data_IF_732572854677
#
_entry.id   IF_732572854677
#
_cell.length_a   1.000
_cell.length_b   1.000
_cell.length_c   1.000
_cell.angle_alpha   90.00
_cell.angle_beta   90.00
_cell.angle_gamma   90.00
#
_symmetry.space_group_name_H-M   'P 1'
#
loop_
_entity.id
_entity.type
_entity.pdbx_description
1 polymer ?
#
# COMPACT_ATOMS: atom_id res chain seq x y z
N UNK A 1 2.00 -21.90 19.52
CA UNK A 1 0.81 -21.15 18.87
C UNK A 1 1.37 -19.16 18.28
N UNK A 2 2.45 -18.65 19.06
CA UNK A 2 2.93 -17.69 18.39
C UNK A 2 3.57 -17.42 17.15
N UNK A 3 4.14 -18.69 16.75
CA UNK A 3 4.90 -18.46 15.29
C UNK A 3 3.79 -18.23 13.61
N UNK A 4 2.63 -18.48 13.98
CA UNK A 4 1.64 -18.65 12.70
C UNK A 4 1.39 -17.44 12.64
N UNK A 5 1.29 -16.52 13.24
CA UNK A 5 0.44 -15.15 13.06
C UNK A 5 1.73 -14.43 12.51
N UNK A 6 3.02 -14.68 12.56
CA UNK A 6 4.04 -13.90 12.17
C UNK A 6 4.84 -14.40 10.81
N UNK A 7 4.55 -15.43 10.66
CA UNK A 7 4.67 -16.65 9.65
C UNK A 7 3.48 -15.92 8.49
N UNK A 8 2.78 -15.73 8.61
CA UNK A 8 1.58 -15.36 7.68
C UNK A 8 2.11 -13.91 7.54
N UNK A 9 2.43 -13.15 8.37
CA UNK A 9 2.87 -11.46 8.17
C UNK A 9 4.04 -11.86 7.13
N UNK A 10 4.95 -12.51 7.74
CA UNK A 10 6.19 -12.49 6.88
C UNK A 10 6.05 -12.67 5.34
N UNK A 11 5.08 -13.58 5.46
CA UNK A 11 5.01 -14.21 3.56
C UNK A 11 4.04 -13.40 2.97
N UNK A 12 3.27 -12.74 3.64
CA UNK A 12 2.21 -11.58 3.45
C UNK A 12 3.35 -10.38 2.79
N UNK A 13 4.09 -9.72 3.33
CA UNK A 13 5.19 -8.72 3.31
C UNK A 13 6.07 -9.30 1.97
N UNK A 14 6.49 -10.57 2.48
CA UNK A 14 7.28 -10.72 1.41
C UNK A 14 6.98 -11.29 -0.07
N UNK A 15 5.74 -11.34 -0.56
CA UNK A 15 4.70 -11.30 -1.69
C UNK A 15 4.55 -10.30 -2.15
N UNK A 16 4.13 -9.13 -1.59
CA UNK A 16 4.01 -7.91 -1.77
C UNK A 16 5.19 -6.81 -2.06
N UNK A 17 6.08 -7.04 -1.03
CA UNK A 17 7.69 -6.34 -1.45
C UNK A 17 8.51 -7.25 -2.45
N UNK A 18 8.45 -8.57 -2.56
CA UNK A 18 8.93 -9.27 -3.67
C UNK A 18 10.45 -9.73 -2.84
N UNK A 19 10.60 -9.08 -1.81
CA UNK A 19 11.62 -9.68 -0.86
C UNK A 19 11.13 -10.85 0.57
N UNK A 20 11.85 -12.07 -0.12
CA UNK A 20 11.77 -12.91 0.66
C UNK A 20 12.27 -13.26 2.30
N UNK A 21 12.00 -12.34 3.24
CA UNK A 21 12.96 -12.85 4.36
C UNK A 21 11.74 -13.56 5.26
N UNK A 22 12.78 -14.62 6.21
CA UNK A 22 12.08 -15.19 7.28
C UNK A 22 11.38 -14.35 8.68
N UNK A 23 12.12 -13.49 8.49
CA UNK A 23 11.74 -12.51 10.14
C UNK A 23 12.09 -11.40 9.99
N UNK A 24 10.75 -10.40 9.12
CA UNK A 24 11.29 -9.24 8.72
C UNK A 24 10.91 -8.09 10.53
N UNK A 25 10.68 -8.77 11.27
CA UNK A 25 10.49 -8.28 12.92
C UNK A 25 11.83 -8.17 13.47
N UNK A 26 12.86 -8.93 13.46
CA UNK A 26 14.10 -9.03 13.92
C UNK A 26 14.63 -7.48 13.98
N UNK A 27 15.20 -7.04 15.03
CA UNK A 27 15.81 -5.42 15.19
C UNK A 27 17.24 -5.18 14.58
N UNK A 28 18.09 -6.57 14.70
CA UNK A 28 19.54 -6.77 14.11
C UNK A 28 19.59 -6.73 12.49
N UNK A 29 20.08 -5.48 12.35
CA UNK A 29 19.83 -5.45 10.42
C UNK A 29 21.56 -4.58 9.95
N UNK A 30 22.53 -4.80 9.22
CA UNK A 30 23.08 -4.24 8.78
C UNK A 30 22.69 -3.68 7.21
N UNK A 31 23.36 -2.45 6.72
CA UNK A 31 23.25 -1.62 6.05
C UNK A 31 24.28 -1.39 5.38
N UNK A 32 24.47 -1.17 4.41
CA UNK A 32 25.43 -0.19 3.61
C UNK A 32 24.88 1.31 3.66
N UNK A 33 26.27 2.03 4.23
CA UNK A 33 25.63 3.55 4.06
C UNK A 33 25.29 4.20 2.75
N UNK A 34 26.06 3.78 1.93
CA UNK A 34 25.81 4.35 0.72
C UNK A 34 23.93 3.93 0.24
N UNK A 35 23.39 3.31 0.31
CA UNK A 35 22.23 2.76 -0.03
C UNK A 35 21.05 3.17 1.23
N UNK A 36 21.89 3.29 2.45
CA UNK A 36 20.57 3.66 3.26
C UNK A 36 20.66 5.24 3.09
N UNK A 37 21.38 5.94 2.95
CA UNK A 37 20.93 7.45 2.49
C UNK A 37 20.24 7.99 1.46
N UNK A 38 20.18 7.33 0.73
CA UNK A 38 19.48 7.05 -0.52
C UNK A 38 17.47 6.77 -0.05
N UNK A 39 17.44 6.05 0.90
CA UNK A 39 16.45 6.02 1.52
C UNK A 39 15.64 6.90 2.96
N UNK A 40 14.73 7.33 2.53
CA UNK A 40 13.76 8.17 3.15
C UNK A 40 12.70 7.42 3.82
N UNK A 41 12.84 7.76 5.36
CA UNK A 41 12.22 6.75 6.17
C UNK A 41 10.74 7.52 7.11
N UNK A 42 10.07 7.62 7.06
CA UNK A 42 9.09 7.84 7.70
C UNK A 42 7.78 7.47 8.56
N UNK A 43 7.61 7.43 9.56
CA UNK A 43 7.11 6.99 10.57
C UNK A 43 7.16 5.80 10.87
N UNK A 44 6.22 4.77 10.64
CA UNK A 44 6.47 2.73 11.31
C UNK A 44 7.32 2.50 10.21
N UNK A 45 8.39 2.70 8.79
CA UNK A 45 8.61 2.29 7.88
C UNK A 45 9.99 1.54 8.63
N UNK A 46 10.67 1.77 9.66
CA UNK A 46 11.78 1.20 10.13
C UNK A 46 11.67 -0.26 9.87
N UNK A 47 10.61 -0.98 9.87
CA UNK A 47 10.12 -2.38 9.86
C UNK A 47 9.94 -2.86 8.42
N UNK A 48 9.71 -2.02 7.53
CA UNK A 48 10.09 -2.46 6.53
C UNK A 48 10.85 -1.54 5.40
N UNK A 49 12.22 -1.47 6.04
CA UNK A 49 13.27 -0.84 5.28
C UNK A 49 13.91 -2.00 4.78
N UNK A 50 13.74 -3.63 4.13
CA UNK A 50 14.39 -4.44 3.91
C UNK A 50 13.75 -4.15 2.23
N UNK A 51 11.88 -4.06 2.40
CA UNK A 51 11.30 -3.46 1.43
C UNK A 51 11.19 -2.09 0.19
N UNK A 52 11.79 -1.49 1.69
CA UNK A 52 12.34 0.14 0.95
C UNK A 52 13.58 0.15 -0.34
N UNK A 53 14.36 -0.93 0.35
CA UNK A 53 15.35 -1.47 0.32
C UNK A 53 15.76 -1.83 -1.50
N UNK A 54 14.49 -2.94 -1.55
CA UNK A 54 13.88 -3.76 -2.99
C UNK A 54 13.82 -2.44 -3.58
N UNK A 55 13.48 -1.36 -3.42
CA UNK A 55 13.02 -0.35 -4.43
C UNK A 55 14.22 0.16 -4.88
N UNK A 56 15.27 -0.05 -4.27
CA UNK A 56 16.73 0.87 -4.61
C UNK A 56 18.15 -0.23 -5.14
N UNK A 57 17.48 -1.55 -4.62
CA UNK A 57 18.63 -2.54 -5.23
C UNK A 57 18.06 -3.82 -5.21
N UNK A 58 18.41 -4.52 -6.04
CA UNK A 58 18.25 -6.21 -6.30
C UNK A 58 17.88 -6.93 -4.97
N UNK A 59 16.33 -7.27 -5.05
CA UNK A 59 16.16 -8.47 -3.87
C UNK A 59 17.37 -9.68 -3.97
N UNK A 60 18.30 -9.85 -5.02
CA UNK A 60 18.99 -10.39 -4.62
C UNK A 60 20.11 -10.16 -3.99
N UNK A 61 20.53 -8.86 -3.36
CA UNK A 61 22.00 -8.23 -2.86
C UNK A 61 20.73 -8.26 -1.08
N UNK A 62 20.16 -8.86 -0.92
CA UNK A 62 19.21 -8.77 0.45
C UNK A 62 19.86 -10.12 1.07
N UNK A 63 20.13 -10.71 1.94
CA UNK A 63 20.46 -11.62 2.60
C UNK A 63 19.74 -11.83 3.90
N UNK A 64 19.92 -12.79 4.66
CA UNK A 64 19.49 -13.23 5.84
C UNK A 64 20.85 -14.28 6.21
N UNK A 65 20.90 -13.81 7.87
CA UNK A 65 22.26 -14.54 8.86
C UNK A 65 21.63 -15.01 9.94
N UNK A 66 22.34 -16.29 10.14
CA UNK A 66 21.16 -16.71 11.35
C UNK A 66 22.16 -16.23 12.61
N UNK A 67 21.44 -15.84 13.45
CA UNK A 67 22.31 -15.17 14.63
C UNK A 67 21.91 -16.05 15.65
N UNK A 68 22.65 -16.16 17.00
CA UNK A 68 22.18 -16.63 17.96
C UNK A 68 20.90 -15.58 18.93
N UNK A 69 20.03 -16.32 19.20
CA UNK A 69 18.74 -15.57 19.91
C UNK A 69 18.83 -15.88 21.43
N UNK A 70 19.74 -15.22 22.33
CA UNK A 70 19.33 -15.27 23.90
C UNK A 70 18.15 -14.81 24.06
N UNK A 71 17.58 -15.81 25.15
CA UNK A 71 15.82 -15.39 25.48
C UNK A 71 16.44 -13.99 26.77
N UNK A 72 15.37 -13.37 26.85
CA UNK A 72 15.21 -12.33 27.63
C UNK A 72 15.02 -12.37 28.70
N UNK A 73 15.86 -11.52 29.90
CA UNK A 73 16.35 -12.03 31.44
C UNK A 73 15.53 -11.35 31.77
N UNK A 74 15.08 -10.01 31.59
CA UNK A 74 13.94 -9.44 32.45
C UNK A 74 12.83 -8.71 31.26
N UNK A 75 11.24 -8.72 31.74
CA UNK A 75 10.68 -8.14 31.25
C UNK A 75 9.58 -8.90 31.08
N UNK A 76 8.21 -7.87 30.88
CA UNK A 76 6.80 -8.94 29.75
C UNK A 76 7.16 -8.88 28.54
N UNK A 77 6.72 -9.50 27.74
CA UNK A 77 6.27 -9.79 26.13
C UNK A 77 5.38 -8.40 26.38
N UNK A 78 5.48 -7.37 25.41
CA UNK A 78 4.43 -6.29 25.21
C UNK A 78 3.81 -6.92 24.02
N UNK A 79 3.26 -7.96 23.67
CA UNK A 79 2.55 -8.64 22.08
C UNK A 79 1.57 -8.47 22.42
N UNK A 80 0.50 -7.95 22.21
CA UNK A 80 -1.28 -7.72 22.36
C UNK A 80 -1.62 -7.52 20.81
N UNK A 81 -2.89 -8.02 20.26
CA UNK A 81 -3.26 -8.30 19.55
C UNK A 81 -3.48 -7.02 18.58
N UNK A 82 -3.84 -5.78 19.12
CA UNK A 82 -3.68 -4.44 19.01
C UNK A 82 -2.49 -3.97 17.85
N UNK A 83 -1.31 -4.80 18.55
CA UNK A 83 0.07 -4.88 17.68
C UNK A 83 -0.35 -5.50 15.99
N UNK A 84 -0.60 -6.66 15.76
CA UNK A 84 -1.29 -7.21 14.68
C UNK A 84 -2.25 -6.51 14.04
N UNK A 85 -3.21 -5.62 14.31
CA UNK A 85 -3.98 -4.89 13.30
C UNK A 85 -2.94 -3.46 12.83
N UNK A 86 -2.45 -2.97 14.06
CA UNK A 86 -1.09 -2.17 13.58
C UNK A 86 -0.32 -2.48 12.69
N UNK A 87 0.25 -3.39 12.68
CA UNK A 87 0.90 -4.31 11.51
C UNK A 87 0.31 -4.53 10.01
N UNK A 88 -0.80 -5.11 10.39
CA UNK A 88 -1.43 -5.03 8.92
C UNK A 88 -2.15 -3.79 8.38
N UNK A 89 -2.17 -3.05 9.22
CA UNK A 89 -2.80 -1.53 8.32
C UNK A 89 -1.15 -0.73 8.06
N UNK A 90 -0.14 -1.08 8.47
CA UNK A 90 0.83 -0.94 8.04
C UNK A 90 1.65 -1.11 7.14
N UNK A 91 0.77 -2.49 6.38
CA UNK A 91 1.01 -3.02 5.70
C UNK A 91 0.49 -2.89 3.76
N UNK A 92 -0.40 -2.32 3.87
CA UNK A 92 -1.29 -1.59 3.46
C UNK A 92 -0.83 -0.35 3.00
N UNK A 93 -0.58 0.71 4.09
CA UNK A 93 0.68 1.58 3.60
C UNK A 93 1.30 1.37 3.27
N UNK A 94 2.46 0.53 3.14
CA UNK A 94 3.43 0.24 2.57
C UNK A 94 3.09 -0.12 1.35
N UNK A 95 2.28 -1.10 0.84
CA UNK A 95 1.84 -1.56 -0.19
C UNK A 95 1.61 -0.98 -0.89
N UNK A 96 0.76 0.71 -0.40
CA UNK A 96 0.51 1.50 -1.40
C UNK A 96 1.49 2.15 -1.78
N UNK A 97 2.26 2.95 -0.72
CA UNK A 97 3.23 3.55 -1.38
C UNK A 97 4.55 2.98 -2.37
N UNK A 98 4.40 1.99 -1.79
CA UNK A 98 5.61 1.17 -3.01
C UNK A 98 4.91 0.82 -4.49
N UNK A 99 3.57 0.87 -4.43
CA UNK A 99 3.28 0.34 -5.98
C UNK A 99 2.64 1.90 -6.46
N UNK A 100 1.74 2.13 -5.64
CA UNK A 100 1.01 3.56 -6.36
C UNK A 100 1.29 5.05 -6.29
N UNK A 101 2.38 5.21 -5.21
CA UNK A 101 2.45 6.29 -4.85
C UNK A 101 2.95 7.40 -5.79
N UNK A 102 3.62 6.80 -6.86
CA UNK A 102 3.89 7.73 -8.10
C UNK A 102 2.56 7.98 -9.09
N UNK A 103 1.59 7.34 -8.66
CA UNK A 103 0.47 7.08 -9.86
C UNK A 103 -0.87 6.43 -8.89
N UNK A 104 -1.49 7.36 -7.89
CA UNK A 104 -2.46 7.11 -7.29
C UNK A 104 -3.37 7.45 -7.75
N UNK A 105 -4.11 8.49 -8.74
CA UNK A 105 -4.49 8.26 -9.57
C UNK A 105 -4.88 6.88 -10.30
N UNK A 106 -4.49 6.39 -10.78
CA UNK A 106 -4.88 5.17 -11.37
C UNK A 106 -5.36 4.20 -10.66
N UNK A 107 -5.09 4.07 -9.05
CA UNK A 107 -5.41 3.29 -8.26
C UNK A 107 -6.84 3.53 -7.76
N UNK A 108 -6.84 4.87 -7.47
CA UNK A 108 -8.53 5.47 -7.21
C UNK A 108 -9.94 5.50 -8.16
N UNK A 109 -9.32 6.02 -9.41
CA UNK A 109 -9.67 6.04 -10.40
C UNK A 109 -10.27 4.84 -10.82
N UNK A 110 -9.53 3.75 -10.74
CA UNK A 110 -10.23 2.41 -11.47
C UNK A 110 -11.34 2.21 -10.30
N UNK A 111 -11.13 2.16 -9.17
CA UNK A 111 -12.03 1.68 -8.18
C UNK A 111 -13.41 2.58 -7.94
N UNK A 112 -13.16 3.93 -8.31
CA UNK A 112 -14.35 4.62 -8.78
C UNK A 112 -14.98 4.94 -10.03
N UNK A 113 -14.26 4.29 -11.28
CA UNK A 113 -15.20 3.98 -12.30
C UNK A 113 -15.57 2.77 -12.33
N UNK A 114 -14.92 1.83 -11.35
CA UNK A 114 -15.99 0.92 -11.31
C UNK A 114 -16.96 0.78 -10.44
N UNK A 115 -17.27 1.38 -9.50
CA UNK A 115 -18.10 1.86 -8.33
C UNK A 115 -19.09 2.76 -9.05
N UNK A 116 -18.81 3.63 -9.78
CA UNK A 116 -19.76 4.76 -10.67
C UNK A 116 -20.49 4.06 -12.00
N UNK A 117 -19.92 2.88 -12.87
CA UNK A 117 -20.38 2.29 -13.24
C UNK A 117 -21.84 1.40 -12.80
N UNK A 118 -21.00 0.54 -11.95
CA UNK A 118 -21.95 -0.49 -11.25
C UNK A 118 -23.40 0.02 -10.72
N UNK A 119 -23.03 1.47 -10.43
CA UNK A 119 -24.36 2.16 -9.65
C UNK A 119 -25.34 3.01 -10.71
N UNK A 120 -24.39 3.10 -11.58
CA UNK A 120 -25.22 4.36 -13.51
C UNK A 120 -26.08 2.97 -13.78
N UNK A 121 -25.26 1.71 -13.46
CA UNK A 121 -26.18 0.14 -14.41
C UNK A 121 -27.79 0.22 -13.49
N UNK A 122 -27.38 0.31 -12.41
CA UNK A 122 -28.47 -0.02 -11.47
C UNK A 122 -29.57 1.10 -11.77
N UNK A 123 -29.32 2.11 -11.52
CA UNK A 123 -30.00 3.75 -12.02
C UNK A 123 -30.61 3.34 -13.35
N UNK A 124 -29.73 3.00 -14.31
CA UNK A 124 -30.51 3.14 -15.42
C UNK A 124 -31.94 2.03 -15.68
N UNK A 125 -31.68 0.82 -14.95
CA UNK A 125 -32.24 -0.38 -15.11
C UNK A 125 -33.48 0.04 -14.11
N UNK A 126 -33.24 0.75 -13.27
CA UNK A 126 -34.85 1.09 -12.25
C UNK A 126 -35.16 2.26 -12.90
N UNK A 127 -34.57 3.38 -13.95
CA UNK A 127 -35.44 4.20 -14.98
C UNK A 127 -36.01 3.71 -15.56
N UNK A 128 -35.46 2.65 -16.22
CA UNK A 128 -36.05 1.63 -17.41
C UNK A 128 -37.59 1.44 -17.03
N UNK A 129 -37.36 0.09 -15.70
CA UNK A 129 -38.52 -0.29 -15.35
C UNK A 129 -39.92 0.96 -15.03
N UNK A 130 -39.74 2.01 -14.49
CA UNK A 130 -40.57 3.33 -14.31
C UNK A 130 -41.20 3.57 -15.37
N UNK A 131 -40.34 3.92 -16.53
CA UNK A 131 -40.93 4.22 -17.91
C UNK A 131 -41.35 3.65 -18.38
N UNK A 132 -40.88 2.72 -18.68
CA UNK A 132 -41.49 1.08 -19.68
C UNK A 132 -42.37 0.54 -18.61
N UNK A 133 -42.18 0.40 -17.90
CA UNK A 133 -43.41 -0.89 -16.96
C UNK A 133 -44.36 -0.05 -15.93
N UNK A 134 -44.25 1.43 -15.65
CA UNK A 134 -44.96 1.99 -14.89
C UNK A 134 -44.69 2.31 -13.29
N UNK A 135 -43.84 1.11 -13.02
CA UNK A 135 -43.56 0.12 -11.62
C UNK A 135 -43.10 1.49 -10.93
N UNK A 136 -43.71 1.82 -9.36
CA UNK A 136 -42.84 2.62 -8.60
C UNK A 136 -41.73 1.80 -8.22
N UNK A 137 -40.49 2.75 -8.01
CA UNK A 137 -39.18 3.11 -7.98
C UNK A 137 -38.63 3.26 -6.33
N UNK A 138 -39.56 4.26 -5.94
CA UNK A 138 -39.25 4.97 -5.22
C UNK A 138 -38.56 4.48 -3.58
N UNK A 139 -39.57 3.12 -3.16
CA UNK A 139 -39.49 2.17 -1.95
C UNK A 139 -38.37 1.04 -2.31
N UNK A 140 -37.66 1.48 -3.37
CA UNK A 140 -36.55 -0.06 -3.33
C UNK A 140 -34.90 0.00 -2.81
N UNK A 141 -34.85 -0.52 -2.03
CA UNK A 141 -33.39 -0.48 -1.16
C UNK A 141 -32.51 -0.23 -2.20
N UNK A 142 -32.59 -0.55 -3.85
CA UNK A 142 -31.88 -0.63 -4.96
C UNK A 142 -31.02 0.59 -5.37
N UNK A 143 -32.49 1.40 -5.17
CA UNK A 143 -32.10 3.27 -5.79
C UNK A 143 -31.42 3.58 -4.83
N UNK A 144 -31.31 3.61 -3.12
CA UNK A 144 -30.67 3.81 -2.60
C UNK A 144 -28.99 3.56 -2.60
N UNK A 145 -29.19 2.52 -3.09
CA UNK A 145 -27.90 1.44 -3.44
C UNK A 145 -26.81 1.81 -4.47
N UNK A 146 -27.65 1.76 -5.44
CA UNK A 146 -27.48 2.69 -6.80
C UNK A 146 -26.75 3.98 -6.64
N UNK A 147 -27.45 4.87 -6.20
CA UNK A 147 -27.21 6.69 -5.33
C UNK A 147 -25.47 6.33 -5.28
N UNK A 148 -26.06 5.78 -3.90
CA UNK A 148 -24.44 5.74 -3.01
C UNK A 148 -23.53 4.72 -3.50
N UNK A 149 -23.69 4.18 -4.62
CA UNK A 149 -22.35 3.70 -5.09
C UNK A 149 -21.74 4.87 -6.41
N UNK A 150 -22.67 5.45 -7.17
CA UNK A 150 -22.39 6.68 -7.41
C UNK A 150 -21.59 7.82 -7.50
N UNK A 151 -22.07 7.93 -6.02
CA UNK A 151 -21.61 8.96 -5.08
C UNK A 151 -20.08 8.44 -4.75
N UNK A 152 -19.93 7.61 -4.00
CA UNK A 152 -18.71 6.34 -3.58
C UNK A 152 -17.69 6.91 -4.66
N UNK A 153 -18.11 6.01 -5.77
CA UNK A 153 -17.26 6.31 -6.78
C UNK A 153 -16.83 7.30 -7.62
N UNK A 154 -17.56 8.32 -7.37
CA UNK A 154 -17.07 10.13 -7.51
C UNK A 154 -16.15 10.52 -7.09
N UNK A 155 -16.62 10.00 -5.67
CA UNK A 155 -15.69 10.48 -4.43
C UNK A 155 -13.99 9.63 -4.71
N UNK A 156 -14.10 8.57 -4.95
CA UNK A 156 -12.83 7.38 -5.29
C UNK A 156 -12.21 8.51 -5.92
N UNK A 157 -12.92 8.64 -7.76
CA UNK A 157 -12.12 9.61 -9.12
C UNK A 157 -11.87 10.92 -8.06
N UNK A 158 -12.11 11.38 -7.37
CA UNK A 158 -11.77 13.29 -6.56
C UNK A 158 -10.33 12.77 -5.69
N UNK A 159 -10.44 11.40 -5.13
CA UNK A 159 -9.70 11.54 -4.36
C UNK A 159 -8.70 11.11 -5.54
N UNK A 160 -8.30 10.12 -6.50
CA UNK A 160 -7.37 10.03 -7.17
C UNK A 160 -6.73 11.19 -8.04
N UNK A 161 -7.63 12.59 -8.06
CA UNK A 161 -7.24 13.56 -8.76
C UNK A 161 -6.23 14.01 -7.92
N UNK A 162 -6.68 14.44 -6.35
CA UNK A 162 -6.00 15.06 -5.54
C UNK A 162 -5.01 14.27 -5.44
N UNK A 163 -4.37 12.73 -5.03
CA UNK A 163 -3.91 11.80 -4.77
C UNK A 163 -2.42 12.26 -6.28
N UNK A 164 -3.02 12.24 -7.24
CA UNK A 164 -2.02 12.85 -8.34
C UNK A 164 -1.22 13.96 -7.93
N UNK A 165 -2.16 14.88 -7.35
CA UNK A 165 -1.84 16.36 -7.43
C UNK A 165 -0.41 16.36 -6.37
N UNK A 166 -1.41 15.69 -5.49
CA UNK A 166 -0.04 15.55 -3.97
C UNK A 166 0.86 15.25 -4.38
N UNK A 167 1.37 14.02 -5.24
CA UNK A 167 2.66 13.10 -5.63
C UNK A 167 3.22 13.87 -6.12
N UNK A 168 2.33 14.77 -7.25
CA UNK A 168 3.43 15.67 -8.54
C UNK A 168 4.14 16.61 -7.80
N UNK A 169 3.18 17.42 -7.20
CA UNK A 169 3.64 18.14 -6.11
C UNK A 169 5.18 18.21 -5.13
N UNK A 170 4.76 16.57 -4.31
CA UNK A 170 5.95 15.94 -3.78
C UNK A 170 7.35 15.83 -4.47
N UNK A 171 7.31 15.40 -5.99
CA UNK A 171 8.44 14.94 -7.07
C UNK A 171 8.78 16.70 -6.82
N UNK A 172 8.03 17.78 -7.19
CA UNK A 172 8.74 18.93 -7.81
C UNK A 172 9.42 19.49 -6.61
N UNK A 173 8.77 19.31 -5.21
CA UNK A 173 9.48 19.94 -4.10
C UNK A 173 10.58 19.69 -3.63
N UNK A 174 10.35 18.05 -3.89
CA UNK A 174 11.59 17.38 -3.32
C UNK A 174 12.62 17.07 -4.50
N UNK A 175 14.18 17.24 -4.15
CA UNK A 175 15.21 16.72 -5.24
C UNK A 175 15.01 15.38 -5.39
N UNK A 176 14.30 14.76 -5.06
CA UNK A 176 13.90 12.71 -5.10
C UNK A 176 13.37 13.34 -6.88
N UNK A 177 14.21 12.47 -7.59
CA UNK A 177 13.78 12.06 -9.26
C UNK A 177 13.04 10.88 -8.94
N UNK A 178 11.68 10.60 -9.73
CA UNK A 178 11.13 9.85 -10.18
C UNK A 178 11.38 8.62 -10.22
N UNK A 179 13.10 8.73 -10.95
CA UNK A 179 13.22 7.03 -10.94
C UNK A 179 14.93 7.27 -10.83
N UNK A 180 16.14 6.03 -11.13
CA UNK A 180 16.67 5.93 -10.14
C UNK A 180 18.10 6.01 -11.64
N UNK A 181 19.13 7.01 -11.06
CA UNK A 181 19.83 6.75 -12.64
C UNK A 181 20.87 5.49 -12.30
N UNK A 182 21.08 4.58 -12.67
CA UNK A 182 21.71 3.46 -12.50
C UNK A 182 23.43 3.14 -12.10
N UNK A 183 23.41 4.14 -13.67
CA UNK A 183 25.19 4.75 -14.23
C UNK A 183 25.31 6.17 -14.59
N UNK A 184 25.63 6.83 -14.36
CA UNK A 184 26.39 8.36 -15.37
C UNK A 184 27.77 8.09 -15.71
N UNK A 185 27.33 8.14 -17.15
CA UNK A 185 28.76 8.65 -18.30
C UNK A 185 29.24 9.32 -17.61
N UNK A 186 29.56 10.29 -16.62
CA UNK A 186 30.34 11.42 -16.15
C UNK A 186 31.06 10.69 -14.83
N UNK A 187 30.44 9.40 -14.35
CA UNK A 187 31.40 8.86 -12.92
C UNK A 187 32.47 8.42 -13.44
N UNK A 188 33.31 8.72 -14.47
CA UNK A 188 33.88 7.94 -14.77
C UNK A 188 35.41 9.42 -14.58
N UNK A 189 35.79 9.12 -12.87
CA UNK A 189 36.85 10.18 -13.05
C UNK A 189 37.24 9.72 -11.50
#
# INVERSE_FOLDING_TARGET
MRNLPSSIANKLIGSITGVKLHDYGCSLKAYRADVLKEVRLYGEMHRFIPAWMATKIPASKISELVVTHHPRIAGKSKYGISRTFRVFVDLISVYFFMRFFSRPGHFFGLIGLLLSSIGSLILIYLVSLKFIYGLDIGDRPLLIAGTLLVVVGIQFISFGVIGEILSRTYFASSKEKSYFIRWNSNDKE
#
